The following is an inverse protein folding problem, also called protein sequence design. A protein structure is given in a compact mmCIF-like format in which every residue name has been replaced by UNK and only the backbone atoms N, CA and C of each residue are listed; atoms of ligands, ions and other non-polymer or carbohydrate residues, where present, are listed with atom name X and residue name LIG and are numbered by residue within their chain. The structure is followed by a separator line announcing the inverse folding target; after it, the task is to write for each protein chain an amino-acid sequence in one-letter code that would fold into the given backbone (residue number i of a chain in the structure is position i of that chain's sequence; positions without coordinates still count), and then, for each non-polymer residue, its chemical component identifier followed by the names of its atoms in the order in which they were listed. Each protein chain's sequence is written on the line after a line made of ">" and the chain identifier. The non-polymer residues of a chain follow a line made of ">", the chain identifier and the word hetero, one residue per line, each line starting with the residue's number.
data_IF_282095713543
#
_entry.id   IF_282095713543
#
_cell.length_a   1.000
_cell.length_b   1.000
_cell.length_c   1.000
_cell.angle_alpha   90.00
_cell.angle_beta   90.00
_cell.angle_gamma   90.00
#
_symmetry.space_group_name_H-M   'P 1'
#
loop_
_entity.id
_entity.type
_entity.pdbx_description
1 polymer ?
#
# COMPACT_ATOMS: atom_id res chain seq x y z
N UNK A 1 -4.70 -21.86 -4.19
CA UNK A 1 -5.70 -22.39 -3.31
C UNK A 1 -7.02 -21.81 -2.92
N UNK A 2 -7.87 -21.93 -3.13
CA UNK A 2 -9.40 -21.23 -2.79
C UNK A 2 -10.06 -20.92 -1.45
N UNK A 3 -10.05 -20.86 -0.64
CA UNK A 3 -10.83 -20.55 1.00
C UNK A 3 -11.99 -19.73 0.54
N UNK A 4 -13.08 -20.87 1.23
CA UNK A 4 -14.62 -19.97 1.09
C UNK A 4 -14.63 -19.00 2.33
N UNK A 5 -14.74 -17.81 1.94
CA UNK A 5 -15.06 -17.01 3.59
C UNK A 5 -16.21 -16.27 3.35
N UNK A 6 -17.39 -16.25 4.47
CA UNK A 6 -17.94 -15.12 4.50
C UNK A 6 -17.96 -14.10 5.50
N UNK A 7 -18.41 -13.17 4.73
CA UNK A 7 -17.88 -11.66 5.05
C UNK A 7 -19.52 -10.64 5.45
N UNK A 8 -19.28 -10.10 6.17
CA UNK A 8 -20.33 -8.88 6.43
C UNK A 8 -20.06 -7.67 6.05
N UNK A 9 -20.98 -6.76 5.25
CA UNK A 9 -20.48 -5.75 4.80
C UNK A 9 -21.79 -4.74 5.04
N UNK A 10 -21.21 -3.44 5.13
CA UNK A 10 -22.17 -2.10 5.06
C UNK A 10 -23.08 -2.45 3.79
N UNK A 11 -24.42 -2.19 3.33
CA UNK A 11 -25.19 -2.47 2.75
C UNK A 11 -24.99 -1.53 1.20
N UNK A 12 -24.35 -0.19 1.26
CA UNK A 12 -24.15 0.89 -0.05
C UNK A 12 -22.49 -0.06 -0.33
N UNK A 13 -21.97 -0.06 0.87
CA UNK A 13 -20.66 -0.82 0.46
C UNK A 13 -20.59 -1.90 -0.97
N UNK A 14 -21.47 -2.64 -0.68
CA UNK A 14 -21.96 -3.93 -0.95
C UNK A 14 -22.50 -3.55 -2.51
N UNK A 15 -23.60 -2.59 -2.83
CA UNK A 15 -23.60 -2.06 -4.11
C UNK A 15 -22.82 -0.98 -4.68
N UNK A 16 -21.61 -0.24 -4.26
CA UNK A 16 -20.88 0.27 -4.88
C UNK A 16 -20.38 -1.29 -5.44
N UNK A 17 -19.54 -2.31 -4.63
CA UNK A 17 -18.42 -3.25 -4.65
C UNK A 17 -19.60 -3.85 -6.15
N UNK A 18 -20.94 -4.39 -6.07
CA UNK A 18 -21.53 -4.96 -6.74
C UNK A 18 -21.67 -3.85 -8.55
N UNK A 19 -21.93 -2.53 -8.41
CA UNK A 19 -22.26 -2.02 -9.54
C UNK A 19 -19.95 -1.79 -10.38
N UNK A 20 -19.00 -1.77 -9.40
CA UNK A 20 -17.93 -1.79 -9.86
C UNK A 20 -17.83 -3.39 -10.74
N UNK A 21 -18.26 -4.29 -10.15
CA UNK A 21 -17.82 -5.54 -10.33
C UNK A 21 -18.88 -5.88 -11.96
N UNK A 22 -19.86 -5.66 -12.18
CA UNK A 22 -20.33 -5.23 -13.37
C UNK A 22 -19.43 -4.52 -14.46
N UNK A 23 -18.91 -3.27 -13.95
CA UNK A 23 -18.34 -2.07 -14.61
C UNK A 23 -16.77 -3.06 -15.34
N UNK A 24 -16.15 -3.89 -14.47
CA UNK A 24 -15.03 -4.90 -14.71
C UNK A 24 -15.22 -5.96 -15.24
N UNK A 25 -16.28 -6.46 -15.43
CA UNK A 25 -16.93 -7.40 -15.81
C UNK A 25 -15.98 -8.50 -14.89
N UNK A 26 -15.97 -8.45 -13.63
CA UNK A 26 -15.25 -9.46 -12.35
C UNK A 26 -16.25 -9.42 -11.72
N UNK A 27 -15.82 -10.59 -10.55
CA UNK A 27 -16.77 -10.94 -9.61
C UNK A 27 -16.80 -10.07 -8.17
N UNK A 28 -17.25 -9.60 -7.61
CA UNK A 28 -16.96 -9.28 -6.39
C UNK A 28 -15.99 -9.67 -5.17
N UNK A 29 -15.78 -11.04 -5.17
CA UNK A 29 -14.83 -12.10 -4.55
C UNK A 29 -13.91 -11.59 -5.21
N UNK A 30 -13.47 -11.70 -6.37
CA UNK A 30 -11.88 -10.92 -7.16
C UNK A 30 -11.69 -9.86 -6.79
N UNK A 31 -12.72 -8.64 -7.06
CA UNK A 31 -12.33 -7.53 -6.26
C UNK A 31 -11.99 -7.21 -5.29
N UNK A 32 -12.97 -7.98 -4.42
CA UNK A 32 -12.17 -8.27 -2.65
C UNK A 32 -10.95 -8.46 -2.62
N UNK A 33 -10.62 -9.51 -2.92
CA UNK A 33 -8.90 -10.47 -2.94
C UNK A 33 -8.37 -9.46 -3.49
N UNK A 34 -8.73 -8.83 -4.61
CA UNK A 34 -7.34 -7.57 -5.32
C UNK A 34 -7.18 -6.56 -4.52
N UNK A 35 -8.48 -5.89 -3.79
CA UNK A 35 -7.65 -4.52 -3.02
C UNK A 35 -7.14 -5.26 -1.70
N UNK A 36 -7.55 -6.11 -1.03
CA UNK A 36 -6.79 -6.89 -0.01
C UNK A 36 -5.33 -6.94 -0.62
N UNK A 37 -5.02 -7.29 -1.41
CA UNK A 37 -4.07 -7.77 -1.76
C UNK A 37 -2.96 -6.42 -2.41
N UNK A 38 -4.12 -5.60 -2.55
CA UNK A 38 -3.24 -3.88 -2.62
C UNK A 38 -2.82 -3.40 -1.82
N UNK A 39 -3.85 -3.57 -0.48
CA UNK A 39 -3.38 -2.64 0.61
C UNK A 39 -2.56 -3.29 1.53
N UNK A 40 -2.13 -4.53 1.40
CA UNK A 40 -1.16 -5.76 2.10
C UNK A 40 0.19 -5.34 1.14
N UNK A 41 0.00 -4.73 -0.23
CA UNK A 41 0.97 -4.49 -1.05
C UNK A 41 1.94 -3.76 -0.62
N UNK A 42 1.67 -2.64 -0.33
CA UNK A 42 1.86 -1.33 0.11
C UNK A 42 2.91 -1.81 1.70
N UNK A 43 2.74 -2.39 2.63
CA UNK A 43 2.70 -2.88 3.46
C UNK A 43 3.83 -3.47 3.18
N UNK A 44 4.35 -4.50 2.24
CA UNK A 44 5.45 -5.18 1.75
C UNK A 44 6.30 -4.69 1.32
N UNK A 45 5.69 -3.34 0.47
CA UNK A 45 6.74 -2.44 0.04
C UNK A 45 7.71 -1.74 0.98
N UNK A 46 6.99 -1.39 1.53
CA UNK A 46 7.57 0.00 2.98
C UNK A 46 8.46 -1.43 3.77
N UNK A 47 8.02 -2.65 4.06
CA UNK A 47 9.33 -3.72 4.73
C UNK A 47 10.39 -4.30 4.24
N UNK A 48 10.30 -4.13 2.58
CA UNK A 48 11.34 -4.55 1.98
C UNK A 48 12.34 -3.19 1.34
N UNK A 49 11.81 -1.79 1.36
CA UNK A 49 12.39 -0.66 1.58
C UNK A 49 13.72 -0.12 2.95
N UNK A 50 12.86 -1.05 3.89
CA UNK A 50 13.42 -0.90 5.24
C UNK A 50 14.63 -1.24 5.49
N UNK A 51 14.20 -2.77 5.13
CA UNK A 51 15.36 -4.25 5.00
C UNK A 51 16.12 -3.53 3.81
N UNK A 52 16.42 -2.87 2.67
CA UNK A 52 17.53 -2.60 1.70
C UNK A 52 18.49 -1.61 2.78
N UNK A 53 17.61 -0.73 3.27
CA UNK A 53 18.11 0.61 3.67
C UNK A 53 18.49 0.27 5.35
N UNK A 54 18.37 -0.41 5.75
CA UNK A 54 19.08 -1.20 7.05
C UNK A 54 20.63 -0.98 6.94
N UNK A 55 21.09 -0.71 6.03
CA UNK A 55 23.10 -0.97 6.15
C UNK A 55 23.13 0.84 5.81
N UNK A 56 22.52 1.64 5.47
CA UNK A 56 22.31 3.05 5.43
C UNK A 56 23.07 3.90 6.23
N UNK A 57 24.16 4.59 6.61
CA UNK A 57 24.66 5.52 7.56
C UNK A 57 23.57 6.16 8.01
N UNK A 58 23.15 6.40 9.64
CA UNK A 58 22.37 7.23 9.63
C UNK A 58 23.04 8.59 9.80
N UNK A 59 22.47 9.79 9.05
CA UNK A 59 22.82 10.78 8.93
C UNK A 59 22.57 12.07 10.15
N UNK A 60 23.66 12.72 10.95
CA UNK A 60 23.03 13.83 11.62
C UNK A 60 22.22 15.18 11.00
N UNK A 61 21.27 15.61 11.68
CA UNK A 61 20.59 16.36 11.22
C UNK A 61 21.67 17.89 11.13
N UNK A 62 22.53 18.31 11.61
CA UNK A 62 23.80 18.89 11.79
C UNK A 62 24.33 18.96 10.29
N UNK A 63 24.91 17.78 10.02
CA UNK A 63 25.56 17.27 9.12
C UNK A 63 24.79 17.49 7.53
N UNK A 64 23.24 16.83 7.75
CA UNK A 64 22.63 17.40 6.33
C UNK A 64 22.30 18.95 6.35
N UNK A 65 22.11 19.81 7.19
CA UNK A 65 21.95 21.06 7.41
C UNK A 65 23.04 21.62 6.38
N UNK A 66 24.24 21.18 7.08
CA UNK A 66 25.50 21.44 6.03
C UNK A 66 25.82 21.49 4.82
N UNK A 67 25.12 20.19 4.07
CA UNK A 67 25.47 20.03 2.83
C UNK A 67 23.99 20.43 1.96
N UNK A 68 22.81 20.79 3.04
CA UNK A 68 22.35 21.52 2.05
C UNK A 68 22.00 23.14 1.83
N UNK A 69 23.24 23.48 2.74
CA UNK A 69 23.84 24.72 2.55
C UNK A 69 24.53 24.88 1.30
N UNK A 70 26.23 24.35 1.77
CA UNK A 70 26.82 23.78 0.33
C UNK A 70 26.32 23.97 -1.41
N UNK A 71 25.22 22.93 -0.77
CA UNK A 71 24.46 22.73 -1.93
C UNK A 71 23.73 24.29 -2.80
N UNK A 72 23.06 25.08 -1.76
CA UNK A 72 22.45 26.04 -2.42
C UNK A 72 20.78 25.77 -2.28
N UNK A 73 20.47 25.06 -1.80
CA UNK A 73 19.60 24.03 -1.36
C UNK A 73 18.63 24.70 0.13
N UNK A 74 19.09 25.45 0.96
CA UNK A 74 18.94 25.76 2.33
C UNK A 74 18.01 27.14 1.66
#
# INVERSE_FOLDING_TARGET
>A
MSIRTTVSLEDDLLKLLKLKAIETSTSVSTLLNNILFDAFGEDSDDLELFKTREKEPSVSFESLLQELRSENRL
#
